data_IF_926781428941
#
_entry.id   IF_926781428941
#
_cell.length_a   1.000
_cell.length_b   1.000
_cell.length_c   1.000
_cell.angle_alpha   90.00
_cell.angle_beta   90.00
_cell.angle_gamma   90.00
#
_symmetry.space_group_name_H-M   'P 1'
#
loop_
_entity.id
_entity.type
_entity.pdbx_description
1 polymer ?
#
# COMPACT_ATOMS: atom_id res chain seq x y z
N UNK A 1 -14.08 -39.49 -24.10
CA UNK A 1 -13.64 -39.08 -22.85
C UNK A 1 -12.35 -37.87 -23.31
N UNK A 2 -13.03 -36.45 -23.01
CA UNK A 2 -11.94 -35.64 -22.84
C UNK A 2 -11.47 -35.24 -21.69
N UNK A 3 -10.94 -34.83 -21.16
CA UNK A 3 -10.34 -34.44 -19.35
C UNK A 3 -10.17 -33.49 -19.65
N UNK A 4 -11.49 -32.48 -18.90
CA UNK A 4 -11.24 -31.03 -18.55
C UNK A 4 -10.29 -31.06 -17.54
N UNK A 5 -8.89 -30.00 -17.72
CA UNK A 5 -7.87 -29.19 -17.02
C UNK A 5 -8.88 -28.46 -16.01
N UNK A 6 -9.10 -28.58 -14.95
CA UNK A 6 -9.74 -27.57 -14.20
C UNK A 6 -8.42 -26.30 -14.01
N UNK A 7 -8.56 -25.28 -14.63
CA UNK A 7 -8.02 -24.37 -14.07
C UNK A 7 -8.09 -24.05 -12.61
N UNK A 8 -7.21 -24.19 -11.80
CA UNK A 8 -7.89 -23.82 -10.71
C UNK A 8 -7.56 -21.74 -10.36
N UNK A 9 -8.85 -21.11 -10.14
CA UNK A 9 -8.86 -19.67 -9.96
C UNK A 9 -8.36 -19.44 -8.71
N UNK A 10 -7.26 -18.78 -8.72
CA UNK A 10 -6.44 -18.45 -7.58
C UNK A 10 -6.85 -17.02 -7.69
N UNK A 11 -7.88 -16.90 -6.42
CA UNK A 11 -8.11 -15.68 -6.03
C UNK A 11 -7.25 -15.02 -5.41
N UNK A 12 -6.47 -13.66 -5.65
CA UNK A 12 -5.25 -13.27 -4.62
C UNK A 12 -6.13 -12.03 -4.06
N UNK A 13 -6.24 -11.86 -2.95
CA UNK A 13 -7.19 -10.88 -2.35
C UNK A 13 -6.09 -9.87 -1.30
N UNK A 14 -5.76 -8.85 -2.17
CA UNK A 14 -4.84 -7.81 -1.57
C UNK A 14 -5.57 -6.96 -1.00
N UNK A 15 -5.19 -6.38 0.48
CA UNK A 15 -5.74 -5.60 1.20
C UNK A 15 -5.14 -4.00 0.64
N UNK A 16 -6.15 -3.01 0.47
CA UNK A 16 -5.20 -1.59 0.29
C UNK A 16 -6.36 -0.64 0.94
N UNK A 17 -5.27 0.08 1.45
CA UNK A 17 -5.66 1.55 1.98
C UNK A 17 -6.07 2.49 0.88
N UNK A 18 -7.30 3.10 0.47
CA UNK A 18 -7.66 4.36 -0.81
C UNK A 18 -7.07 5.29 0.25
N UNK A 19 -6.54 6.28 -0.31
CA UNK A 19 -5.86 7.44 -0.18
C UNK A 19 -5.81 8.51 -0.65
N UNK A 20 -7.00 9.47 -0.40
CA UNK A 20 -7.63 10.58 -1.47
C UNK A 20 -6.33 11.47 -1.78
N UNK A 21 -6.68 12.39 -2.76
CA UNK A 21 -5.76 13.04 -3.11
C UNK A 21 -5.02 14.28 -1.69
N UNK A 22 -6.45 14.73 -1.06
CA UNK A 22 -5.75 15.67 0.05
C UNK A 22 -4.75 14.78 1.09
N UNK A 23 -5.59 13.35 1.24
CA UNK A 23 -4.72 12.82 2.58
C UNK A 23 -3.42 12.78 2.39
N UNK A 24 -3.47 11.86 1.04
CA UNK A 24 -1.50 11.75 0.52
C UNK A 24 -0.96 13.07 0.15
N UNK A 25 -1.23 14.05 -0.09
CA UNK A 25 -0.58 15.53 -0.46
C UNK A 25 -0.59 15.86 1.33
N UNK A 26 -0.95 16.25 2.08
CA UNK A 26 -0.72 16.27 3.72
C UNK A 26 0.10 15.50 4.32
N UNK A 27 -0.43 13.72 4.46
CA UNK A 27 0.44 12.60 5.59
C UNK A 27 1.32 12.47 4.61
N UNK A 28 1.62 11.87 3.57
CA UNK A 28 2.77 11.24 2.78
C UNK A 28 3.53 11.64 1.37
N UNK A 29 3.08 12.83 1.34
CA UNK A 29 4.10 13.40 0.21
C UNK A 29 5.01 15.01 0.77
N UNK A 30 4.22 15.17 2.21
CA UNK A 30 5.00 16.11 2.60
C UNK A 30 6.48 15.56 3.40
N UNK A 31 6.47 14.48 3.91
CA UNK A 31 7.82 13.83 3.99
C UNK A 31 8.59 13.11 3.34
N UNK A 32 8.07 12.93 1.92
CA UNK A 32 8.80 12.03 0.71
C UNK A 32 9.97 13.51 -0.08
N UNK A 33 10.70 12.87 -0.47
CA UNK A 33 12.12 13.50 -1.74
C UNK A 33 10.77 14.31 -2.47
N UNK A 34 11.08 15.34 -3.23
CA UNK A 34 10.47 15.79 -4.69
C UNK A 34 10.11 14.68 -5.90
N UNK A 35 11.64 13.77 -5.28
CA UNK A 35 11.75 13.34 -6.91
C UNK A 35 10.71 11.75 -6.80
N UNK A 36 10.45 11.07 -5.40
CA UNK A 36 9.56 10.38 -5.60
C UNK A 36 8.14 10.68 -5.53
N UNK A 37 7.92 12.21 -4.87
CA UNK A 37 6.46 12.50 -5.51
C UNK A 37 6.32 12.87 -7.01
N UNK A 38 7.02 12.80 -7.74
CA UNK A 38 7.26 13.20 -9.01
C UNK A 38 7.09 11.67 -9.79
N UNK A 39 7.85 10.69 -9.18
CA UNK A 39 7.74 9.86 -9.83
C UNK A 39 6.62 8.96 -9.84
N UNK A 40 5.75 8.98 -9.28
CA UNK A 40 4.53 8.66 -9.09
C UNK A 40 3.54 9.64 -9.66
N UNK A 41 3.13 10.84 -9.53
CA UNK A 41 2.84 12.05 -10.08
C UNK A 41 2.48 12.08 -11.44
N UNK A 42 3.95 11.57 -12.02
CA UNK A 42 3.86 12.52 -14.10
C UNK A 42 4.08 10.85 -14.51
N UNK A 43 4.26 10.01 -13.93
CA UNK A 43 3.91 8.54 -14.76
C UNK A 43 5.53 7.95 -15.03
N UNK A 44 6.32 8.79 -14.31
CA UNK A 44 8.25 7.83 -14.52
C UNK A 44 7.98 7.05 -14.01
N UNK A 45 6.88 6.42 -13.07
CA UNK A 45 6.35 5.24 -12.51
C UNK A 45 5.20 5.27 -11.67
N UNK A 46 4.41 4.26 -11.69
CA UNK A 46 3.11 4.22 -10.92
C UNK A 46 3.07 3.73 -9.50
N UNK A 47 4.37 3.55 -9.04
CA UNK A 47 4.59 2.81 -7.75
C UNK A 47 5.74 3.11 -7.33
N UNK A 48 5.86 3.84 -5.53
CA UNK A 48 6.92 3.96 -5.00
C UNK A 48 6.73 2.73 -3.63
N UNK A 49 7.87 2.29 -3.61
CA UNK A 49 8.30 1.10 -2.03
C UNK A 49 7.79 2.29 -1.19
N UNK A 50 7.53 1.91 0.16
CA UNK A 50 7.41 2.63 1.69
C UNK A 50 7.42 1.49 2.80
N UNK A 51 8.54 2.13 3.81
CA UNK A 51 8.17 1.06 5.00
C UNK A 51 7.22 1.30 5.62
N UNK A 52 6.73 0.21 6.47
CA UNK A 52 5.52 0.81 7.25
C UNK A 52 5.69 0.14 8.64
N UNK A 53 5.29 0.81 9.67
CA UNK A 53 5.19 0.53 11.05
C UNK A 53 3.92 0.56 11.35
N UNK A 54 3.88 -0.31 12.05
CA UNK A 54 2.83 -0.52 13.40
C UNK A 54 3.01 -0.14 14.61
N UNK A 55 2.70 0.91 14.94
CA UNK A 55 3.03 2.21 15.89
C UNK A 55 2.44 1.57 17.23
N UNK A 56 0.70 0.93 17.22
CA UNK A 56 0.29 0.09 18.20
C UNK A 56 1.73 -0.82 19.77
N UNK A 57 2.90 -1.18 18.73
CA UNK A 57 3.89 -1.82 19.86
C UNK A 57 4.63 -1.04 19.51
N UNK A 58 4.73 0.22 19.88
CA UNK A 58 6.28 1.35 19.95
C UNK A 58 7.29 0.41 20.21
N UNK A 59 7.56 -0.59 21.19
CA UNK A 59 8.85 -0.90 21.49
C UNK A 59 9.63 -2.34 20.56
N UNK A 60 8.38 -2.64 20.00
CA UNK A 60 8.93 -4.11 18.84
C UNK A 60 8.38 -3.25 16.85
N UNK A 61 9.05 -2.22 16.79
CA UNK A 61 8.31 -1.66 15.13
C UNK A 61 8.08 -3.08 14.19
N UNK A 62 7.31 -3.58 13.63
CA UNK A 62 7.73 -4.43 12.49
C UNK A 62 7.65 -3.81 11.30
N UNK A 63 8.44 -4.20 10.51
CA UNK A 63 8.57 -3.62 9.58
C UNK A 63 8.14 -4.46 8.03
N UNK A 64 7.20 -3.87 7.44
CA UNK A 64 6.90 -4.08 6.07
C UNK A 64 7.31 -3.76 4.78
N UNK A 65 8.37 -4.79 4.21
CA UNK A 65 9.10 -4.13 3.15
C UNK A 65 8.39 -4.51 1.69
N UNK A 66 6.76 -4.82 1.76
CA UNK A 66 6.17 -5.68 0.68
C UNK A 66 5.79 -4.20 0.53
N UNK A 67 5.08 -3.06 1.05
CA UNK A 67 4.23 -1.97 1.20
C UNK A 67 4.92 -1.08 0.60
N UNK A 68 3.60 -0.37 -0.79
CA UNK A 68 3.95 0.76 -1.67
C UNK A 68 2.67 1.33 -1.53
N UNK A 69 2.88 2.67 -1.90
CA UNK A 69 2.34 4.09 -2.51
C UNK A 69 1.80 3.29 -4.08
N UNK A 70 0.97 3.21 -4.33
CA UNK A 70 0.21 3.48 -6.18
C UNK A 70 -0.74 4.56 -6.67
N UNK A 71 -0.38 4.94 -7.54
CA UNK A 71 -1.49 5.95 -8.09
C UNK A 71 -2.72 5.11 -8.59
N UNK A 72 -3.83 5.22 -8.21
CA UNK A 72 -5.01 4.17 -8.97
C UNK A 72 -5.16 5.04 -10.22
N UNK A 73 -5.32 4.41 -11.33
CA UNK A 73 -6.27 5.48 -12.64
C UNK A 73 -7.21 4.92 -13.11
N UNK A 74 -8.24 5.38 -12.90
CA UNK A 74 -8.10 6.76 -13.97
C UNK A 74 -8.71 7.98 -12.59
N UNK A 75 -9.37 6.92 -11.45
CA UNK A 75 -9.71 8.11 -10.38
C UNK A 75 -8.54 9.35 -9.88
N UNK A 76 -7.37 9.04 -9.97
CA UNK A 76 -6.47 9.87 -9.24
C UNK A 76 -6.34 9.80 -8.30
N UNK A 77 -6.65 8.94 -7.07
CA UNK A 77 -6.67 8.74 -6.08
C UNK A 77 -5.38 7.56 -5.74
N UNK A 78 -5.07 7.63 -4.56
CA UNK A 78 -3.67 6.45 -4.51
C UNK A 78 -4.02 5.54 -3.46
N UNK A 79 -3.52 3.83 -3.88
CA UNK A 79 -3.70 3.01 -2.63
C UNK A 79 -2.59 3.26 -1.80
N UNK A 80 -2.63 2.56 -0.79
CA UNK A 80 -1.61 2.05 -0.05
C UNK A 80 -1.67 0.42 0.42
N UNK A 81 -0.99 0.00 -0.58
CA UNK A 81 -1.08 -1.63 -0.86
C UNK A 81 -0.16 -2.03 0.78
N UNK A 82 -0.73 -3.10 1.56
CA UNK A 82 0.15 -3.13 2.96
C UNK A 82 -0.69 -4.58 3.27
N UNK A 83 -0.95 -5.55 2.76
CA UNK A 83 -1.81 -6.82 2.68
C UNK A 83 -0.52 -7.27 3.73
N UNK A 84 0.33 -7.74 3.90
CA UNK A 84 1.28 -8.18 5.04
C UNK A 84 0.74 -7.64 6.41
N UNK A 85 0.55 -6.59 6.78
CA UNK A 85 0.35 -5.61 7.79
C UNK A 85 -1.26 -6.13 8.22
N UNK A 86 -2.08 -6.36 7.51
CA UNK A 86 -3.30 -6.35 8.16
C UNK A 86 -3.53 -8.11 8.69
N UNK A 87 -2.78 -8.75 7.52
CA UNK A 87 -2.91 -10.22 7.87
C UNK A 87 -2.01 -10.79 8.96
N UNK A 88 -0.31 -10.51 9.37
CA UNK A 88 0.45 -10.71 10.29
C UNK A 88 0.60 -9.67 11.41
N UNK A 89 0.01 -8.66 11.05
CA UNK A 89 0.15 -7.93 12.51
C UNK A 89 -1.56 -7.63 13.38
N UNK A 90 -1.95 -8.37 12.46
CA UNK A 90 -4.29 -8.16 13.09
C UNK A 90 -4.65 -6.58 12.77
N UNK A 91 -3.95 -5.94 11.87
CA UNK A 91 -4.56 -4.78 12.03
C UNK A 91 -5.66 -4.03 12.03
N UNK A 92 -6.73 -3.71 12.35
CA UNK A 92 -7.75 -2.96 12.19
C UNK A 92 -8.31 -1.73 11.86
N UNK A 93 -9.53 -1.23 11.31
CA UNK A 93 -9.82 -0.24 10.99
C UNK A 93 -9.95 0.77 12.51
N UNK A 94 -9.29 2.15 12.19
CA UNK A 94 -9.25 2.87 13.39
C UNK A 94 -7.64 2.56 14.24
N UNK A 95 -6.81 1.31 13.83
CA UNK A 95 -5.46 1.47 14.11
C UNK A 95 -4.49 2.63 13.17
N UNK A 96 -3.45 2.92 13.78
CA UNK A 96 -2.80 3.64 13.38
C UNK A 96 -1.40 3.06 12.90
N UNK A 97 -0.84 3.41 11.87
CA UNK A 97 0.28 3.49 11.36
C UNK A 97 1.38 4.25 10.75
N UNK A 98 2.44 4.02 11.09
CA UNK A 98 3.63 4.68 10.65
C UNK A 98 4.23 4.62 9.40
N UNK A 99 4.04 5.85 8.42
CA UNK A 99 5.15 5.78 7.13
C UNK A 99 6.37 6.14 7.23
N UNK A 100 7.47 5.18 6.60
CA UNK A 100 8.69 5.97 6.65
C UNK A 100 9.40 5.59 5.13
#
# INVERSE_FOLDING_TARGET
MKNQEGHKHIEQVTVIVVLPFAIIFEDVFSYWRKGMVKFITKGEGNMQRVELWDVTEASNPRNDESAYVEMMMPSEDYALVCADLFTNHGLSVGDEIGLY
#
